data_IF_618794987171
#
_entry.id   IF_618794987171
#
_cell.length_a   1.000
_cell.length_b   1.000
_cell.length_c   1.000
_cell.angle_alpha   90.00
_cell.angle_beta   90.00
_cell.angle_gamma   90.00
#
_symmetry.space_group_name_H-M   'P 1'
#
loop_
_entity.id
_entity.type
_entity.pdbx_description
1 polymer ?
#
# COMPACT_ATOMS: atom_id res chain seq x y z
N UNK A 1 -14.40 -8.12 -19.48
CA UNK A 1 -14.28 -6.60 -19.62
C UNK A 1 -13.98 -6.49 -21.34
N UNK A 2 -14.62 -5.45 -22.16
CA UNK A 2 -14.60 -5.80 -23.45
C UNK A 2 -12.79 -5.68 -23.69
N UNK A 3 -11.97 -4.69 -22.97
CA UNK A 3 -10.83 -4.53 -23.60
C UNK A 3 -9.88 -5.27 -22.88
N UNK A 4 -10.15 -6.34 -22.67
CA UNK A 4 -9.09 -7.51 -22.46
C UNK A 4 -9.46 -8.56 -23.70
N UNK A 5 -10.35 -8.47 -24.12
CA UNK A 5 -10.66 -9.27 -25.56
C UNK A 5 -10.09 -8.72 -26.12
N UNK A 6 -10.80 -7.25 -26.55
CA UNK A 6 -9.58 -6.94 -27.69
C UNK A 6 -8.29 -6.75 -27.72
N UNK A 7 -7.54 -6.82 -26.43
CA UNK A 7 -6.24 -6.82 -26.35
C UNK A 7 -5.27 -8.26 -26.75
N UNK A 8 -6.41 -9.02 -26.02
CA UNK A 8 -6.31 -10.79 -27.04
C UNK A 8 -6.57 -10.86 -28.39
N UNK A 9 -6.71 -10.16 -28.90
CA UNK A 9 -7.31 -10.00 -30.20
C UNK A 9 -6.15 -9.57 -30.95
N UNK A 10 -5.78 -8.54 -30.67
CA UNK A 10 -4.69 -7.60 -31.34
C UNK A 10 -3.36 -8.76 -31.40
N UNK A 11 -2.80 -8.83 -30.27
CA UNK A 11 -2.22 -10.47 -29.88
C UNK A 11 -1.86 -11.15 -30.67
N UNK A 12 -3.31 -11.77 -30.93
CA UNK A 12 -3.29 -12.49 -31.78
C UNK A 12 -3.48 -12.82 -33.12
N UNK A 13 -4.09 -11.38 -33.83
CA UNK A 13 -3.51 -11.25 -35.16
C UNK A 13 -1.74 -10.42 -35.39
N UNK A 14 -1.65 -9.74 -35.03
CA UNK A 14 -0.46 -8.92 -34.54
C UNK A 14 0.23 -8.77 -33.63
N UNK A 15 1.00 -9.84 -33.59
CA UNK A 15 1.98 -10.21 -32.51
C UNK A 15 3.28 -9.05 -32.50
N UNK A 16 3.77 -8.28 -33.31
CA UNK A 16 4.25 -7.61 -33.29
C UNK A 16 4.54 -6.74 -33.01
N UNK A 17 3.13 -6.19 -32.25
CA UNK A 17 2.81 -5.32 -31.56
C UNK A 17 3.35 -5.19 -29.79
N UNK A 18 3.64 -6.75 -29.30
CA UNK A 18 3.89 -7.18 -28.28
C UNK A 18 5.10 -6.39 -27.38
N UNK A 19 6.34 -6.17 -27.81
CA UNK A 19 7.33 -5.32 -27.44
C UNK A 19 6.53 -3.56 -27.26
N UNK A 20 5.61 -3.20 -27.99
CA UNK A 20 5.66 -1.94 -27.65
C UNK A 20 4.50 -2.09 -26.49
N UNK A 21 3.79 -2.86 -26.68
CA UNK A 21 2.88 -3.13 -25.47
C UNK A 21 3.73 -3.78 -23.66
N UNK A 22 4.77 -4.38 -24.19
CA UNK A 22 5.25 -4.45 -22.89
C UNK A 22 6.20 -3.14 -22.44
N UNK A 23 6.27 -1.96 -23.03
CA UNK A 23 7.09 -1.06 -22.75
C UNK A 23 6.40 0.18 -22.42
N UNK A 24 5.17 -0.19 -22.23
CA UNK A 24 4.19 1.02 -21.76
C UNK A 24 3.03 0.43 -20.75
N UNK A 25 4.13 0.98 -19.68
CA UNK A 25 3.17 1.44 -18.36
C UNK A 25 1.87 1.37 -17.77
N UNK A 26 1.15 2.54 -18.76
CA UNK A 26 -0.32 3.22 -18.53
C UNK A 26 -1.33 1.83 -19.05
N UNK A 27 -1.05 0.87 -19.45
CA UNK A 27 -2.02 -0.40 -19.66
C UNK A 27 -2.28 -0.66 -18.07
N UNK A 28 -1.25 -0.87 -17.02
CA UNK A 28 -1.35 -1.46 -16.12
C UNK A 28 -2.21 -0.62 -15.06
N UNK A 29 -1.86 1.00 -15.27
CA UNK A 29 -2.14 2.10 -15.23
C UNK A 29 -3.93 2.17 -14.86
N UNK A 30 -4.17 2.20 -16.15
CA UNK A 30 -5.69 1.77 -16.57
C UNK A 30 -5.91 0.67 -16.00
N UNK A 31 -5.54 -0.59 -16.15
CA UNK A 31 -6.50 -1.75 -15.50
C UNK A 31 -6.84 -1.87 -14.16
N UNK A 32 -5.45 -0.85 -13.64
CA UNK A 32 -5.30 -0.51 -11.96
C UNK A 32 -6.73 0.25 -11.73
N UNK A 33 -6.77 1.73 -12.13
CA UNK A 33 -8.40 2.22 -12.26
C UNK A 33 -9.32 2.03 -12.69
N UNK A 34 -9.20 1.23 -13.39
CA UNK A 34 -11.01 0.88 -13.48
C UNK A 34 -10.76 -0.53 -12.93
N UNK A 35 -10.49 -1.17 -12.11
CA UNK A 35 -10.34 -2.21 -10.74
C UNK A 35 -10.36 -3.35 -12.07
N UNK A 36 -9.95 -3.54 -12.84
CA UNK A 36 -9.81 -4.57 -14.00
C UNK A 36 -8.37 -5.63 -13.46
N UNK A 37 -8.71 -6.43 -12.42
CA UNK A 37 -8.04 -7.43 -12.40
C UNK A 37 -7.55 -8.13 -12.70
N UNK A 38 -8.33 -9.13 -13.13
CA UNK A 38 -8.30 -9.66 -14.78
C UNK A 38 -7.32 -9.37 -16.41
N UNK A 39 -7.35 -7.93 -16.68
CA UNK A 39 -6.67 -7.38 -17.49
C UNK A 39 -5.13 -7.10 -16.49
N UNK A 40 -4.96 -6.55 -15.34
CA UNK A 40 -3.86 -6.38 -14.74
C UNK A 40 -3.18 -7.27 -14.87
N UNK A 41 -3.48 -8.59 -14.47
CA UNK A 41 -2.40 -10.08 -14.18
C UNK A 41 -2.79 -10.69 -15.77
N UNK A 42 -3.77 -10.64 -16.18
CA UNK A 42 -2.56 -10.59 -17.94
C UNK A 42 -1.39 -9.91 -18.88
N UNK A 43 -1.73 -8.36 -18.16
CA UNK A 43 -0.55 -7.71 -18.74
C UNK A 43 0.59 -8.00 -17.94
N UNK A 44 0.31 -8.78 -16.89
CA UNK A 44 1.44 -9.00 -16.28
C UNK A 44 2.53 -10.20 -16.47
N UNK A 45 1.58 -11.15 -16.93
CA UNK A 45 1.71 -12.17 -17.44
C UNK A 45 2.57 -12.22 -18.87
N UNK A 46 2.22 -11.07 -19.65
CA UNK A 46 2.62 -10.95 -20.92
C UNK A 46 3.99 -9.82 -20.99
N UNK A 47 4.47 -9.46 -19.63
CA UNK A 47 5.37 -8.82 -19.16
C UNK A 47 5.51 -7.42 -19.40
N UNK A 48 4.08 -6.87 -19.30
CA UNK A 48 4.04 -5.14 -19.42
C UNK A 48 4.85 -4.95 -18.02
N UNK A 49 5.82 -3.49 -18.08
CA UNK A 49 6.59 -2.94 -17.20
C UNK A 49 5.57 -2.09 -16.78
N UNK A 50 5.44 -2.27 -14.60
CA UNK A 50 5.00 -1.87 -13.83
C UNK A 50 5.75 -1.03 -13.10
N UNK A 51 5.06 0.11 -12.41
CA UNK A 51 5.86 0.59 -11.48
C UNK A 51 5.06 1.14 -10.42
N UNK A 52 5.49 1.71 -9.48
CA UNK A 52 4.34 2.14 -8.25
C UNK A 52 3.05 2.29 -8.11
N UNK A 53 3.40 3.40 -9.31
CA UNK A 53 1.91 3.48 -9.43
C UNK A 53 0.49 3.29 -9.78
N UNK A 54 0.97 1.81 -10.21
CA UNK A 54 0.26 0.72 -10.04
C UNK A 54 -0.88 0.46 -9.11
N UNK A 55 0.05 0.48 -8.10
CA UNK A 55 -0.31 0.19 -6.67
C UNK A 55 -1.21 1.45 -5.83
N UNK A 56 -0.68 2.44 -6.15
CA UNK A 56 -0.97 4.09 -5.83
C UNK A 56 -2.64 4.45 -6.49
N UNK A 57 -2.54 4.12 -7.66
CA UNK A 57 -3.92 4.69 -8.83
C UNK A 57 -4.79 3.38 -8.16
N UNK A 58 -4.41 2.15 -8.14
CA UNK A 58 -5.73 1.09 -7.37
C UNK A 58 -5.83 1.70 -6.00
N UNK A 59 -4.97 2.02 -5.40
CA UNK A 59 -5.46 2.51 -3.78
C UNK A 59 -6.69 3.91 -3.81
N UNK A 60 -6.26 4.75 -4.64
CA UNK A 60 -7.11 5.68 -5.06
C UNK A 60 -8.09 5.60 -5.69
N UNK A 61 -8.63 4.93 -6.35
CA UNK A 61 -9.86 3.97 -6.48
C UNK A 61 -10.20 2.99 -6.45
N UNK A 62 -9.79 2.47 -5.00
CA UNK A 62 -10.55 1.52 -3.98
C UNK A 62 -10.63 0.04 -4.46
N UNK A 63 -9.71 -0.16 -5.70
CA UNK A 63 -9.42 -1.07 -6.52
C UNK A 63 -8.34 -2.28 -5.72
N UNK A 64 -8.19 -2.67 -4.19
CA UNK A 64 -7.70 -3.36 -3.50
C UNK A 64 -7.12 -4.36 -4.22
N UNK A 65 -8.33 -5.24 -4.51
CA UNK A 65 -7.60 -6.46 -5.34
C UNK A 65 -6.94 -6.40 -6.14
N UNK A 66 -6.49 -5.27 -6.92
CA UNK A 66 -5.41 -5.00 -7.51
C UNK A 66 -4.44 -4.39 -7.29
N UNK A 67 -4.43 -3.72 -6.55
CA UNK A 67 -3.34 -3.04 -5.26
C UNK A 67 -2.63 -4.50 -4.74
N UNK A 68 -3.48 -5.53 -3.80
CA UNK A 68 -2.96 -6.83 -3.70
C UNK A 68 -2.61 -7.54 -4.05
N UNK A 69 -3.23 -8.00 -5.81
CA UNK A 69 -2.23 -8.27 -6.66
C UNK A 69 -0.58 -7.86 -7.04
N UNK A 70 -0.75 -6.77 -7.23
CA UNK A 70 0.44 -6.01 -7.75
C UNK A 70 1.98 -6.32 -6.66
N UNK A 71 1.44 -6.12 -5.40
CA UNK A 71 2.28 -5.89 -4.03
C UNK A 71 2.83 -7.67 -4.08
N UNK A 72 1.90 -8.64 -4.34
CA UNK A 72 1.86 -10.10 -4.22
C UNK A 72 3.09 -10.72 -5.56
N UNK A 73 2.96 -9.66 -6.27
CA UNK A 73 3.80 -9.72 -7.69
C UNK A 73 4.61 -9.36 -7.74
N UNK A 74 5.11 -8.44 -6.86
CA UNK A 74 6.64 -7.40 -7.10
C UNK A 74 6.54 -6.41 -7.85
N UNK A 75 5.30 -6.13 -7.54
CA UNK A 75 5.03 -4.21 -8.10
C UNK A 75 6.04 -3.40 -7.00
N UNK A 76 7.09 -2.78 -7.24
CA UNK A 76 7.22 -1.46 -6.38
C UNK A 76 6.15 -1.08 -5.26
N UNK A 77 7.09 -1.42 -4.10
CA UNK A 77 5.74 -0.46 -3.37
C UNK A 77 6.53 1.18 -3.12
N UNK A 78 5.53 2.10 -3.34
CA UNK A 78 5.86 3.26 -3.09
C UNK A 78 6.09 3.32 -1.40
N UNK A 79 7.25 4.33 -1.12
CA UNK A 79 7.42 4.60 0.11
C UNK A 79 6.83 4.97 1.35
N UNK A 80 5.73 5.54 0.76
CA UNK A 80 4.80 6.78 1.58
C UNK A 80 3.45 5.36 1.78
N UNK A 81 3.30 3.74 0.76
CA UNK A 81 2.08 3.03 1.25
C UNK A 81 1.57 2.79 2.57
N UNK A 82 2.97 3.00 3.56
CA UNK A 82 2.02 2.45 5.13
C UNK A 82 1.24 4.28 5.30
N UNK A 83 2.16 5.04 5.37
CA UNK A 83 1.38 6.51 5.28
C UNK A 83 0.01 6.55 4.41
N UNK A 84 -0.10 6.29 3.87
CA UNK A 84 -1.91 6.25 3.03
C UNK A 84 -2.31 5.30 3.35
N UNK A 85 -2.06 4.05 4.15
CA UNK A 85 -2.83 3.05 4.82
C UNK A 85 -3.37 3.31 6.40
N UNK A 86 -2.59 4.63 7.02
CA UNK A 86 -3.14 5.00 7.97
C UNK A 86 -3.89 6.54 7.90
N UNK A 87 -3.88 6.98 6.98
CA UNK A 87 -4.73 8.09 6.60
C UNK A 87 -6.45 7.66 5.92
N UNK A 88 -6.74 6.55 5.09
CA UNK A 88 -7.38 6.02 4.88
C UNK A 88 -8.32 4.88 5.84
N UNK A 89 -7.89 4.98 6.89
CA UNK A 89 -7.59 4.21 8.05
C UNK A 89 -7.84 2.69 7.72
N UNK A 90 -7.04 1.83 7.15
CA UNK A 90 -7.08 0.64 6.38
C UNK A 90 -6.02 -0.43 7.26
N UNK A 91 -6.76 -0.60 8.65
CA UNK A 91 -5.85 -1.60 9.14
C UNK A 91 -5.46 -2.76 8.34
N UNK A 92 -6.21 -3.34 7.30
CA UNK A 92 -5.95 -4.68 6.52
C UNK A 92 -5.25 -4.46 5.26
N UNK A 93 -4.90 -3.06 4.79
CA UNK A 93 -3.82 -2.63 3.58
C UNK A 93 -3.03 -2.25 4.61
N UNK A 94 -2.75 -2.11 5.69
CA UNK A 94 -1.84 -1.93 6.65
C UNK A 94 -1.01 -3.18 6.81
N UNK A 95 -1.61 -4.35 7.24
CA UNK A 95 -0.99 -5.77 7.84
C UNK A 95 -0.51 -6.47 6.24
N UNK A 96 -1.25 -6.27 5.36
CA UNK A 96 -0.56 -6.53 4.10
C UNK A 96 0.63 -5.90 3.34
N UNK A 97 0.62 -4.66 4.01
CA UNK A 97 1.88 -4.01 3.50
C UNK A 97 3.19 -4.21 4.85
N UNK A 98 2.39 -4.65 5.49
CA UNK A 98 3.58 -5.42 6.91
C UNK A 98 4.38 -6.65 6.20
N UNK A 99 3.51 -7.54 5.87
CA UNK A 99 3.51 -8.98 5.86
C UNK A 99 4.57 -8.88 4.35
N UNK A 100 4.08 -8.26 3.24
CA UNK A 100 4.73 -8.21 2.02
C UNK A 100 6.42 -7.54 2.33
N UNK A 101 6.41 -6.77 2.47
CA UNK A 101 8.12 -6.35 2.92
C UNK A 101 8.57 -6.02 4.54
N UNK A 102 8.15 -6.21 5.57
CA UNK A 102 7.83 -5.83 6.66
C UNK A 102 9.46 -4.23 7.01
N UNK A 103 8.92 -3.26 5.83
CA UNK A 103 9.98 -2.31 5.74
C UNK A 103 9.36 -1.43 6.79
N UNK A 104 8.22 -1.32 6.54
CA UNK A 104 7.09 0.32 7.55
C UNK A 104 7.64 0.12 8.88
N UNK A 105 7.50 -1.03 9.92
CA UNK A 105 8.19 -1.27 11.16
C UNK A 105 9.48 -0.76 11.50
N UNK A 106 10.19 -0.57 10.82
CA UNK A 106 11.69 -0.35 11.07
C UNK A 106 12.45 1.41 11.51
N UNK A 107 10.90 2.09 10.90
CA UNK A 107 10.97 3.37 11.01
C UNK A 107 9.88 4.03 12.12
N UNK A 108 10.54 5.05 13.14
CA UNK A 108 9.80 5.05 14.21
C UNK A 108 8.90 6.65 13.79
N UNK A 109 8.85 7.19 12.50
CA UNK A 109 8.05 7.88 12.12
C UNK A 109 6.92 7.53 11.99
N UNK A 110 6.61 6.21 10.87
CA UNK A 110 4.92 5.28 10.87
C UNK A 110 4.00 5.30 12.53
N UNK A 111 5.16 5.26 13.44
CA UNK A 111 4.12 5.04 14.65
C UNK A 111 3.89 6.44 15.15
N UNK A 112 4.60 7.44 14.78
CA UNK A 112 4.58 8.62 15.35
C UNK A 112 3.35 9.04 14.81
N UNK A 113 3.11 8.94 13.05
CA UNK A 113 2.26 9.11 12.21
C UNK A 113 0.79 8.62 12.91
N UNK A 114 0.93 7.34 12.83
CA UNK A 114 -0.35 6.24 13.85
C UNK A 114 -0.73 7.32 14.91
N UNK A 115 0.20 7.87 16.05
CA UNK A 115 0.05 8.46 16.77
C UNK A 115 -0.69 9.44 16.78
N UNK A 116 -0.40 10.56 15.90
CA UNK A 116 -1.40 11.87 15.57
C UNK A 116 -2.16 11.81 15.05
N UNK A 117 -2.45 10.57 14.51
CA UNK A 117 -4.25 10.02 13.42
C UNK A 117 -4.92 9.56 14.64
N UNK A 118 -4.17 9.08 15.65
CA UNK A 118 -5.42 9.02 17.15
C UNK A 118 -6.28 7.26 16.92
N UNK A 119 -5.68 6.54 15.94
CA UNK A 119 -6.39 5.27 15.35
C UNK A 119 -5.86 4.63 16.84
N UNK A 120 -6.47 4.02 17.40
CA UNK A 120 -5.90 2.57 18.73
C UNK A 120 -5.74 1.05 17.60
N UNK A 121 -6.42 0.89 17.21
CA UNK A 121 -6.44 -0.34 15.90
C UNK A 121 -4.54 -0.16 15.43
N UNK A 122 -4.53 1.14 14.91
CA UNK A 122 -3.47 0.84 14.00
C UNK A 122 -2.54 0.76 14.81
N UNK A 123 -2.09 1.73 16.14
CA UNK A 123 -1.30 1.48 16.57
C UNK A 123 -0.94 0.72 17.28
N UNK A 124 -1.84 0.01 18.07
CA UNK A 124 -1.48 -1.10 19.02
C UNK A 124 -1.10 -2.76 17.73
N UNK A 125 -1.57 -2.39 16.52
CA UNK A 125 -1.03 -3.42 15.56
C UNK A 125 0.37 -3.13 15.12
N UNK A 126 0.98 -1.87 14.97
CA UNK A 126 2.23 -1.40 14.64
C UNK A 126 3.09 -1.74 16.10
N UNK A 127 2.97 -1.14 16.96
CA UNK A 127 3.41 -1.51 18.23
C UNK A 127 3.47 -3.07 18.55
N UNK A 128 2.65 -4.19 18.10
CA UNK A 128 2.62 -5.15 17.83
C UNK A 128 3.51 -6.43 17.34
N UNK A 129 3.47 -5.20 16.08
CA UNK A 129 4.18 -5.50 14.87
C UNK A 129 5.65 -5.22 15.12
N UNK A 130 6.37 -4.72 15.93
CA UNK A 130 7.67 -4.18 16.65
C UNK A 130 8.03 -3.27 15.54
N UNK A 131 7.23 -1.79 15.63
CA UNK A 131 7.70 -0.64 14.98
C UNK A 131 8.42 -0.24 16.38
N UNK A 132 9.64 0.50 15.54
CA UNK A 132 10.30 1.66 16.32
C UNK A 132 9.43 2.21 16.71
N UNK A 133 9.94 3.12 18.41
CA UNK A 133 9.12 4.43 18.85
C UNK A 133 10.47 4.97 19.05
N UNK A 134 10.09 6.20 19.37
CA UNK A 134 11.11 7.27 19.91
C UNK A 134 10.85 7.84 20.98
N UNK A 135 11.69 9.10 21.58
CA UNK A 135 11.04 9.75 22.69
C UNK A 135 10.39 11.15 22.41
N UNK A 136 9.73 10.72 21.30
CA UNK A 136 8.43 11.99 20.74
C UNK A 136 7.50 11.40 20.91
N UNK A 137 7.29 10.04 21.11
CA UNK A 137 5.41 9.26 21.32
C UNK A 137 4.82 10.29 22.08
N UNK A 138 4.84 10.75 23.15
CA UNK A 138 4.14 11.30 24.04
C UNK A 138 3.41 12.95 23.13
N UNK A 139 4.57 13.59 22.83
CA UNK A 139 4.14 14.70 22.06
C UNK A 139 2.96 14.48 20.42
N UNK A 140 3.12 13.34 20.10
CA UNK A 140 2.58 12.71 18.86
C UNK A 140 0.89 12.32 19.50
N UNK A 141 0.99 11.91 20.62
CA UNK A 141 -0.26 11.48 21.08
C UNK A 141 -0.81 12.46 21.67
N UNK A 142 -0.24 13.75 22.04
CA UNK A 142 -1.07 14.48 22.47
C UNK A 142 -1.37 15.62 20.95
N UNK A 143 -0.62 15.68 20.04
CA UNK A 143 -1.32 15.86 18.96
C UNK A 143 -2.58 15.36 18.24
N UNK A 144 -2.65 14.24 18.74
CA UNK A 144 -4.24 13.39 18.23
C UNK A 144 -5.12 13.80 18.93
N UNK A 145 -4.96 14.53 20.17
CA UNK A 145 -6.08 14.78 20.85
C UNK A 145 -7.04 14.17 21.63
N UNK A 146 -6.54 12.34 21.15
CA UNK A 146 -7.37 11.18 22.31
C UNK A 146 -6.79 11.01 23.21
N UNK A 147 -7.37 11.09 24.19
CA UNK A 147 -6.68 10.46 25.71
C UNK A 147 -6.16 9.16 25.68
N UNK A 148 -7.24 8.13 25.14
CA UNK A 148 -6.52 6.84 25.38
C UNK A 148 -5.19 6.64 24.35
N UNK A 149 -4.92 7.33 23.83
CA UNK A 149 -3.53 7.74 22.53
C UNK A 149 -2.76 7.90 23.36
N UNK A 150 -3.02 9.08 24.28
CA UNK A 150 -1.77 9.64 25.43
C UNK A 150 -2.01 9.12 26.77
N UNK A 151 -2.62 8.05 26.97
CA UNK A 151 -2.53 7.18 27.82
C UNK A 151 -1.93 6.13 27.66
N UNK A 152 -1.88 5.51 26.60
CA UNK A 152 -0.85 4.45 26.00
C UNK A 152 0.60 5.07 25.54
N UNK A 153 0.52 6.72 24.80
CA UNK A 153 2.05 6.99 24.87
C UNK A 153 3.13 7.22 26.47
N UNK A 154 2.06 7.33 27.40
CA UNK A 154 2.65 7.64 28.79
C UNK A 154 3.06 6.28 29.40
N UNK A 155 2.17 5.27 29.25
CA UNK A 155 3.18 3.65 29.53
C UNK A 155 3.93 3.10 28.86
N UNK A 156 4.00 3.22 27.60
CA UNK A 156 5.44 2.89 26.16
C UNK A 156 6.47 3.72 27.23
N UNK A 157 6.17 5.31 27.67
CA UNK A 157 7.25 5.96 27.59
C UNK A 157 7.93 5.33 29.07
N UNK A 158 7.27 5.31 29.88
CA UNK A 158 7.84 4.83 31.35
C UNK A 158 8.39 3.22 30.99
N UNK A 159 7.87 2.74 30.22
CA UNK A 159 8.28 1.20 29.66
C UNK A 159 10.05 1.28 29.60
N UNK A 160 10.28 2.26 28.92
CA UNK A 160 11.58 2.09 28.02
C UNK A 160 12.68 2.82 28.86
N UNK A 161 12.52 3.31 29.99
CA UNK A 161 13.38 4.03 31.18
C UNK A 161 13.80 2.85 32.56
#
# INVERSE_FOLDING_TARGET
>A
NNRLRCFKYLLAKNPEFLPYIQQNKSYCWEAAANGSLEMLSYLHEIGVIWNQSVYTIACFYFHYDCAIYALKNGCPLPEKACYFAINENSLELLKLLVEVRKMCIKNADIFNYALSKGNMAIIHYLYSAGSLQNERIVYYAIESGNYECISFAIQLHHERI
#
